data_IF_847566326410
#
_entry.id   IF_847566326410
#
_cell.length_a   1.000
_cell.length_b   1.000
_cell.length_c   1.000
_cell.angle_alpha   90.00
_cell.angle_beta   90.00
_cell.angle_gamma   90.00
#
_symmetry.space_group_name_H-M   'P 1'
#
loop_
_entity.id
_entity.type
_entity.pdbx_description
1 polymer ?
#
# COMPACT_ATOMS: atom_id res chain seq x y z
N UNK A 1 -0.41 -27.49 8.80
CA UNK A 1 -0.84 -26.18 8.93
C UNK A 1 -1.01 -25.14 8.21
N UNK A 2 -1.86 -24.33 7.74
CA UNK A 2 -2.26 -23.44 7.17
C UNK A 2 -0.63 -22.63 5.51
N UNK A 3 -0.03 -22.16 6.67
CA UNK A 3 1.68 -21.52 6.54
C UNK A 3 2.33 -22.71 5.53
N UNK A 4 2.40 -23.89 6.17
CA UNK A 4 2.59 -25.09 5.30
C UNK A 4 1.95 -25.22 3.83
N UNK A 5 0.64 -25.06 3.91
CA UNK A 5 0.06 -25.17 2.74
C UNK A 5 0.18 -24.17 1.79
N UNK A 6 0.12 -22.94 2.34
CA UNK A 6 0.45 -21.82 1.66
C UNK A 6 1.36 -21.81 1.11
N UNK A 7 3.02 -21.98 1.45
CA UNK A 7 4.16 -22.45 0.63
C UNK A 7 4.30 -23.27 -0.38
N UNK A 8 3.77 -24.70 0.32
CA UNK A 8 3.66 -25.77 -0.68
C UNK A 8 3.07 -25.88 -1.86
N UNK A 9 2.15 -25.07 -2.16
CA UNK A 9 1.31 -24.89 -3.09
C UNK A 9 1.65 -23.03 -3.77
N UNK A 10 2.52 -23.22 -3.65
CA UNK A 10 3.08 -21.73 -4.17
C UNK A 10 1.66 -20.49 -4.34
N UNK A 11 1.27 -20.51 -2.79
CA UNK A 11 -0.25 -19.38 -3.17
C UNK A 11 0.74 -18.02 -2.91
N UNK A 12 0.65 -17.02 -2.83
CA UNK A 12 0.73 -15.58 -3.41
C UNK A 12 -0.33 -15.04 -2.85
N UNK A 13 -0.18 -14.10 -1.51
CA UNK A 13 -1.48 -13.59 -0.71
C UNK A 13 -1.43 -11.82 -1.12
N UNK A 14 -2.36 -11.31 -1.37
CA UNK A 14 -2.72 -10.08 -1.42
C UNK A 14 -3.40 -9.64 -0.24
N UNK A 15 -3.21 -9.08 0.80
CA UNK A 15 -3.99 -9.15 2.03
C UNK A 15 -4.78 -7.72 2.32
N UNK A 16 -4.58 -6.37 1.17
CA UNK A 16 -5.22 -5.44 1.40
C UNK A 16 -5.90 -4.80 2.60
N UNK A 17 -4.38 -4.89 3.76
CA UNK A 17 -5.04 -4.62 4.94
C UNK A 17 -4.87 -2.96 5.15
N UNK A 18 -4.82 -2.17 4.14
CA UNK A 18 -5.16 -0.99 4.39
C UNK A 18 -6.70 -0.23 3.96
N UNK A 19 -6.98 -0.89 3.26
CA UNK A 19 -8.88 -0.95 2.99
C UNK A 19 -9.98 -1.51 4.05
N UNK A 20 -9.53 -2.51 4.42
CA UNK A 20 -9.75 -2.77 5.37
C UNK A 20 -9.76 -2.02 7.02
N UNK A 21 -8.47 -1.52 7.17
CA UNK A 21 -8.37 -0.29 8.47
C UNK A 21 -9.24 0.60 7.94
N UNK A 22 -9.21 1.02 6.68
CA UNK A 22 -10.58 1.98 6.49
C UNK A 22 -11.80 1.40 6.53
N UNK A 23 -12.04 0.01 6.57
CA UNK A 23 -13.60 -0.13 6.59
C UNK A 23 -14.08 -0.35 7.95
N UNK A 24 -13.30 -0.86 8.85
CA UNK A 24 -13.07 -1.50 10.14
C UNK A 24 -12.92 -0.24 11.00
N UNK A 25 -12.36 0.91 10.79
CA UNK A 25 -12.43 2.29 11.01
C UNK A 25 -13.56 2.96 12.09
N UNK A 26 -13.44 3.18 13.52
CA UNK A 26 -14.83 3.75 14.05
C UNK A 26 -15.02 5.65 13.15
N UNK A 27 -16.15 5.59 12.84
CA UNK A 27 -16.68 6.87 12.20
C UNK A 27 -16.46 8.08 12.63
N UNK A 28 -16.06 8.12 13.97
CA UNK A 28 -15.81 9.15 15.00
C UNK A 28 -14.19 9.19 15.03
N UNK A 29 -13.48 8.77 14.15
CA UNK A 29 -11.94 8.52 13.78
C UNK A 29 -11.25 9.46 12.42
N UNK A 30 -11.29 10.50 12.50
CA UNK A 30 -10.97 11.20 10.98
C UNK A 30 -9.84 10.05 10.19
N UNK A 31 -10.25 9.98 9.20
CA UNK A 31 -9.23 9.19 8.06
C UNK A 31 -8.01 9.50 8.09
N UNK A 32 -8.12 11.12 7.86
CA UNK A 32 -6.84 11.70 7.82
C UNK A 32 -5.61 11.57 8.70
N UNK A 33 -6.03 10.79 10.04
CA UNK A 33 -5.46 10.20 11.60
C UNK A 33 -4.01 9.06 10.74
N UNK A 34 -4.92 8.20 9.74
CA UNK A 34 -4.09 7.21 9.21
C UNK A 34 -3.74 7.18 7.55
N UNK A 35 -4.41 7.80 6.80
CA UNK A 35 -4.26 8.18 5.17
C UNK A 35 -4.67 10.11 5.72
N UNK A 36 -3.67 10.69 5.96
CA UNK A 36 -3.68 11.99 5.13
C UNK A 36 -4.08 12.36 3.94
N UNK A 37 -3.31 11.24 3.09
CA UNK A 37 -3.96 12.03 1.83
C UNK A 37 -5.22 12.34 1.34
N UNK A 38 -6.68 11.65 1.52
CA UNK A 38 -7.88 11.50 2.20
C UNK A 38 -8.26 13.96 1.98
N UNK A 39 -7.25 14.29 2.90
CA UNK A 39 -7.27 15.66 1.94
C UNK A 39 -6.72 16.19 1.31
N UNK A 40 -6.54 15.26 0.41
CA UNK A 40 -6.07 16.18 -1.15
C UNK A 40 -6.80 15.29 -2.27
N UNK A 41 -7.84 14.74 -1.77
CA UNK A 41 -8.79 13.81 -3.08
C UNK A 41 -10.05 15.32 -3.11
N UNK A 42 -10.39 15.35 -4.60
CA UNK A 42 -11.69 15.93 -4.63
C UNK A 42 -13.15 15.71 -3.85
N UNK A 43 -13.37 17.12 -3.37
CA UNK A 43 -14.61 17.17 -2.30
C UNK A 43 -15.86 16.09 -2.84
N UNK A 44 -16.47 15.77 -3.50
CA UNK A 44 -17.09 14.32 -3.96
C UNK A 44 -17.11 12.89 -3.50
N UNK A 45 -15.63 12.60 -4.25
CA UNK A 45 -14.90 11.41 -3.32
C UNK A 45 -14.97 11.38 -2.02
N UNK A 46 -14.16 12.43 -1.09
CA UNK A 46 -14.12 13.15 -0.26
C UNK A 46 -15.18 12.52 1.03
N UNK A 47 -15.99 12.88 0.41
CA UNK A 47 -17.93 12.49 0.96
C UNK A 47 -18.04 11.04 0.90
N UNK A 48 -18.00 10.47 -0.26
CA UNK A 48 -17.68 8.96 -0.53
C UNK A 48 -17.08 8.16 0.61
N UNK A 49 -15.77 8.60 0.30
CA UNK A 49 -14.57 7.97 1.62
C UNK A 49 -15.45 8.11 2.92
N UNK A 50 -15.52 9.15 3.52
CA UNK A 50 -16.20 9.08 4.51
C UNK A 50 -17.42 8.73 5.17
N UNK A 51 -18.06 8.02 4.11
CA UNK A 51 -19.04 7.15 4.68
C UNK A 51 -18.48 5.56 5.33
N UNK A 52 -17.43 5.43 4.30
CA UNK A 52 -16.68 4.28 5.64
C UNK A 52 -16.53 4.03 6.32
N UNK A 53 -16.77 3.12 7.41
CA UNK A 53 -16.39 2.66 8.30
C UNK A 53 -17.41 2.14 9.20
N UNK A 54 -17.20 1.84 10.49
CA UNK A 54 -18.46 1.31 11.29
C UNK A 54 -18.82 1.75 12.90
N UNK A 55 -19.66 1.68 13.39
CA UNK A 55 -20.22 2.51 14.33
C UNK A 55 -19.30 2.61 15.82
N UNK A 56 -19.19 3.69 16.52
CA UNK A 56 -18.21 3.55 17.51
C UNK A 56 -18.12 3.01 18.58
N UNK A 57 -19.19 2.33 18.72
CA UNK A 57 -18.99 0.99 20.05
C UNK A 57 -18.91 0.34 19.47
N UNK A 58 -18.33 0.02 18.17
CA UNK A 58 -17.98 -1.67 17.91
C UNK A 58 -16.23 -1.12 18.35
N UNK A 59 -15.82 -0.01 18.01
CA UNK A 59 -14.54 0.38 17.85
C UNK A 59 -13.37 -0.53 18.49
N UNK A 60 -13.13 -0.62 19.73
CA UNK A 60 -12.44 -1.84 20.24
C UNK A 60 -12.36 -2.67 19.56
N UNK A 61 -13.51 -3.96 18.99
CA UNK A 61 -13.49 -5.17 18.87
C UNK A 61 -13.03 -4.91 17.20
N UNK A 62 -13.16 -3.85 16.51
CA UNK A 62 -12.70 -3.47 15.26
C UNK A 62 -10.64 -3.23 15.14
N UNK A 63 -10.88 -2.70 16.52
CA UNK A 63 -9.37 -2.57 16.59
C UNK A 63 -8.33 -3.67 16.67
N UNK A 64 -8.80 -4.91 17.49
CA UNK A 64 -8.75 -6.41 17.72
C UNK A 64 -8.78 -7.24 16.42
N UNK A 65 -9.58 -6.76 15.54
CA UNK A 65 -9.77 -7.71 13.96
C UNK A 65 -8.32 -6.86 13.35
N UNK A 66 -8.19 -5.82 12.94
CA UNK A 66 -7.24 -5.29 12.54
C UNK A 66 -5.79 -5.72 13.04
N UNK A 67 -5.25 -5.80 14.06
CA UNK A 67 -4.24 -5.97 15.09
C UNK A 67 -3.99 -7.86 15.00
N UNK A 68 -5.06 -8.85 14.70
CA UNK A 68 -4.91 -9.97 14.11
C UNK A 68 -4.72 -10.19 12.67
N UNK A 69 -5.50 -9.09 11.81
CA UNK A 69 -5.02 -9.62 10.48
C UNK A 69 -3.52 -8.71 10.08
N UNK A 70 -3.32 -7.84 10.81
CA UNK A 70 -1.16 -7.63 10.54
C UNK A 70 -0.65 -8.97 11.36
N UNK A 71 -0.76 -9.66 12.36
CA UNK A 71 -0.41 -10.30 12.52
C UNK A 71 -0.17 -11.69 11.75
N UNK A 72 -1.36 -11.98 11.04
CA UNK A 72 -1.36 -13.34 10.10
C UNK A 72 -0.12 -12.44 9.15
N UNK A 73 -0.56 -11.53 8.57
CA UNK A 73 0.47 -10.96 7.40
C UNK A 73 1.71 -11.05 7.54
N UNK A 74 2.27 -10.25 9.26
CA UNK A 74 3.41 -10.70 9.42
C UNK A 74 3.39 -12.52 9.59
N UNK A 75 2.69 -13.21 10.19
CA UNK A 75 3.37 -14.53 10.04
C UNK A 75 3.22 -15.27 8.79
N UNK A 76 2.58 -14.72 7.63
CA UNK A 76 2.68 -15.39 6.16
C UNK A 76 3.93 -14.83 5.45
N UNK A 77 4.35 -13.98 6.39
CA UNK A 77 6.04 -13.08 5.47
C UNK A 77 6.81 -14.11 5.95
N UNK A 78 6.77 -13.97 7.81
CA UNK A 78 8.00 -14.47 8.41
C UNK A 78 8.31 -16.21 7.57
N UNK A 79 7.09 -16.95 7.68
CA UNK A 79 6.94 -18.53 6.90
C UNK A 79 7.45 -18.66 5.21
N UNK A 80 7.60 -17.27 4.69
CA UNK A 80 8.13 -17.23 3.53
C UNK A 80 7.14 -17.22 2.22
N UNK A 81 5.84 -17.12 2.36
CA UNK A 81 4.95 -16.72 1.68
C UNK A 81 5.12 -15.48 0.99
N UNK A 82 5.20 -15.84 -0.38
CA UNK A 82 4.91 -14.47 -1.37
C UNK A 82 4.14 -13.53 -0.82
N UNK A 83 4.24 -12.34 -0.62
CA UNK A 83 3.16 -10.80 -0.28
C UNK A 83 3.18 -10.01 -1.47
N UNK A 84 2.38 -9.63 -1.87
CA UNK A 84 2.04 -8.47 -2.98
C UNK A 84 1.13 -7.49 -2.37
N UNK A 85 1.48 -6.26 -2.88
CA UNK A 85 0.84 -4.81 -2.34
C UNK A 85 -0.39 -5.03 -3.61
N UNK A 86 -1.62 -4.88 -2.92
CA UNK A 86 -2.74 -4.69 -3.13
C UNK A 86 -3.30 -3.57 -2.87
N UNK A 87 -4.37 -2.77 -2.89
CA UNK A 87 -5.05 -1.93 -2.66
C UNK A 87 -6.90 -1.98 -2.29
N UNK A 88 -7.41 -2.87 -2.99
CA UNK A 88 -8.85 -2.43 -3.06
C UNK A 88 -9.18 -1.37 -2.94
N UNK A 89 -8.95 -0.32 -3.81
CA UNK A 89 -9.47 0.97 -4.11
C UNK A 89 -9.92 1.80 -2.26
N UNK A 90 -8.96 1.81 -1.32
CA UNK A 90 -9.18 2.41 -0.37
C UNK A 90 -9.52 3.76 -0.71
N UNK A 91 -8.59 4.89 -0.60
CA UNK A 91 -8.36 6.62 -1.13
C UNK A 91 -7.09 6.73 -2.16
N UNK A 92 -8.32 6.34 -3.42
CA UNK A 92 -7.35 6.36 -4.91
C UNK A 92 -6.05 7.22 -4.69
N UNK A 93 -5.12 6.53 -5.13
CA UNK A 93 -3.66 6.87 -5.18
C UNK A 93 -2.81 7.48 -4.04
N UNK A 94 -3.59 6.90 -3.17
CA UNK A 94 -2.87 7.14 -1.71
C UNK A 94 -2.89 5.87 -0.87
N UNK A 95 -3.86 5.02 -0.95
CA UNK A 95 -3.94 3.79 -0.34
C UNK A 95 -2.60 2.58 -0.15
N UNK A 96 -1.86 2.44 -1.25
CA UNK A 96 -0.99 2.07 -1.52
C UNK A 96 0.57 1.71 -0.84
N UNK A 97 0.08 3.31 -0.19
CA UNK A 97 1.44 4.18 0.57
C UNK A 97 1.19 3.39 1.89
N UNK A 98 -0.08 3.35 2.14
CA UNK A 98 -0.60 2.93 3.69
C UNK A 98 -0.41 1.37 3.92
N UNK A 99 -0.61 0.51 2.75
CA UNK A 99 -0.49 -0.63 2.45
C UNK A 99 0.73 -0.97 3.26
N UNK A 100 1.85 -0.44 2.25
CA UNK A 100 3.47 -0.61 2.89
C UNK A 100 3.71 -0.60 4.17
N UNK A 101 3.25 0.99 4.89
CA UNK A 101 2.96 1.19 6.46
C UNK A 101 3.07 0.11 6.91
N UNK A 102 1.56 -0.52 6.88
CA UNK A 102 0.98 -1.66 7.55
C UNK A 102 2.04 -2.75 7.19
N UNK A 103 2.23 -3.15 6.22
CA UNK A 103 3.64 -4.52 6.17
C UNK A 103 4.91 -3.99 7.17
N UNK A 104 5.03 -2.96 7.18
CA UNK A 104 6.24 -2.57 8.18
C UNK A 104 5.91 -2.57 9.56
N UNK A 105 4.69 -2.45 9.73
CA UNK A 105 3.95 -2.68 11.39
C UNK A 105 3.45 -3.94 11.29
N UNK A 106 3.25 -4.83 10.44
CA UNK A 106 3.19 -6.62 10.37
C UNK A 106 4.48 -7.37 11.08
N UNK A 107 5.66 -6.28 10.41
CA UNK A 107 7.31 -6.79 10.83
C UNK A 107 8.16 -6.86 9.46
N UNK A 108 7.50 -6.31 8.31
CA UNK A 108 8.45 -6.30 7.67
C UNK A 108 9.81 -4.82 7.56
N UNK A 109 10.70 -5.42 6.98
CA UNK A 109 11.63 -4.22 6.90
C UNK A 109 10.73 -2.91 6.11
N UNK A 110 11.50 -1.89 5.46
CA UNK A 110 11.18 -0.93 4.49
C UNK A 110 11.35 -1.71 3.39
N UNK A 111 12.61 -2.27 3.30
CA UNK A 111 12.95 -3.06 2.02
C UNK A 111 12.12 -3.67 1.38
N UNK A 112 11.72 -4.82 2.39
CA UNK A 112 11.00 -5.80 1.63
C UNK A 112 9.07 -5.38 1.40
N UNK A 113 8.90 -4.91 2.59
CA UNK A 113 7.62 -3.64 2.00
C UNK A 113 7.82 -3.05 0.57
N UNK A 114 8.85 -2.77 0.36
CA UNK A 114 8.60 -1.72 -0.86
C UNK A 114 9.02 -3.13 -2.00
N UNK A 115 9.27 -4.29 -1.82
CA UNK A 115 9.52 -5.38 -2.78
C UNK A 115 8.24 -5.99 -2.89
N UNK A 116 7.56 -5.85 -2.01
CA UNK A 116 6.14 -6.73 -2.54
C UNK A 116 5.12 -5.72 -3.16
N UNK A 117 5.70 -4.33 -3.33
CA UNK A 117 5.04 -3.53 -4.23
C UNK A 117 5.43 -3.27 -5.90
N UNK A 118 6.61 -4.18 -6.08
CA UNK A 118 7.27 -4.28 -6.94
C UNK A 118 8.04 -5.21 -7.73
N UNK A 119 9.10 -6.19 -7.37
CA UNK A 119 9.94 -6.87 -7.49
C UNK A 119 9.03 -8.61 -7.35
N UNK A 120 8.43 -8.47 -6.03
CA UNK A 120 7.49 -9.66 -6.14
C UNK A 120 6.65 -10.02 -7.31
N UNK A 121 5.68 -8.83 -7.21
CA UNK A 121 4.39 -8.74 -8.04
C UNK A 121 4.86 -9.11 -9.66
N UNK A 122 5.87 -8.68 -9.77
CA UNK A 122 6.73 -8.49 -11.25
C UNK A 122 6.86 -10.00 -11.32
N UNK A 123 7.24 -10.74 -10.28
CA UNK A 123 7.75 -12.12 -10.27
C UNK A 123 6.66 -12.85 -10.42
N UNK A 124 5.61 -12.92 -9.90
CA UNK A 124 4.60 -13.71 -9.79
C UNK A 124 3.49 -13.80 -11.34
N UNK A 125 3.89 -12.55 -11.87
CA UNK A 125 3.68 -12.39 -12.87
C UNK A 125 4.37 -12.38 -14.05
N UNK A 126 5.46 -13.32 -14.01
CA UNK A 126 6.80 -13.57 -14.48
C UNK A 126 7.10 -12.45 -15.76
N UNK A 127 6.91 -11.21 -14.85
CA UNK A 127 7.20 -10.28 -15.82
C UNK A 127 8.95 -9.38 -14.98
N UNK A 128 9.10 -10.41 -14.60
CA UNK A 128 10.43 -9.98 -13.60
C UNK A 128 11.92 -9.21 -14.62
N UNK A 129 11.68 -9.96 -16.23
CA UNK A 129 12.85 -9.37 -16.62
C UNK A 129 12.53 -8.02 -17.17
N UNK A 130 11.73 -7.54 -17.06
CA UNK A 130 11.35 -6.70 -17.29
C UNK A 130 11.09 -5.09 -16.88
N UNK A 131 10.33 -5.66 -15.67
CA UNK A 131 9.91 -4.47 -14.50
C UNK A 131 10.15 -5.13 -12.89
N UNK A 132 10.32 -3.84 -11.80
CA UNK A 132 10.17 -4.42 -10.95
C UNK A 132 11.64 -4.55 -10.16
N UNK A 133 12.77 -4.43 -10.89
CA UNK A 133 13.78 -3.67 -10.17
C UNK A 133 14.35 -2.03 -11.31
N UNK A 134 15.43 -1.52 -11.03
CA UNK A 134 16.15 -0.60 -11.47
C UNK A 134 17.75 -1.10 -12.24
N UNK A 135 17.44 -1.57 -12.94
CA UNK A 135 18.31 -2.13 -13.84
C UNK A 135 18.82 -1.73 -15.26
N UNK A 136 19.79 -1.83 -16.12
CA UNK A 136 20.09 -1.19 -17.62
C UNK A 136 19.28 -2.28 -18.34
N UNK A 137 18.81 -1.94 -19.42
CA UNK A 137 17.95 -3.06 -19.76
C UNK A 137 16.38 -3.30 -20.01
N UNK A 138 16.19 -2.96 -18.64
CA UNK A 138 14.68 -2.53 -17.97
C UNK A 138 13.88 -1.84 -18.40
N UNK A 139 12.09 -1.47 -18.74
CA UNK A 139 11.45 -0.77 -18.33
C UNK A 139 11.42 0.48 -17.58
N UNK A 140 11.73 1.87 -18.08
CA UNK A 140 12.43 2.74 -16.92
C UNK A 140 10.59 3.37 -16.59
N UNK A 141 10.00 2.59 -15.43
CA UNK A 141 9.45 2.89 -14.92
C UNK A 141 9.32 2.78 -13.00
N UNK A 142 9.62 4.17 -12.71
CA UNK A 142 9.93 4.57 -11.61
C UNK A 142 9.41 5.56 -10.83
N UNK A 143 10.01 5.88 -9.64
CA UNK A 143 9.58 7.13 -8.86
C UNK A 143 10.69 7.55 -8.37
N UNK A 144 10.97 9.00 -7.83
CA UNK A 144 11.32 9.59 -7.44
C UNK A 144 10.95 10.21 -5.91
N UNK A 145 11.71 9.74 -5.28
CA UNK A 145 11.45 10.77 -4.25
C UNK A 145 12.22 11.69 -3.29
N UNK A 146 11.81 12.66 -2.03
CA UNK A 146 12.82 13.77 -1.54
C UNK A 146 12.90 12.83 -0.74
N UNK A 147 12.98 11.91 0.08
CA UNK A 147 13.53 11.23 1.44
C UNK A 147 13.30 10.01 0.97
N UNK A 148 14.09 9.01 2.15
CA UNK A 148 14.50 7.45 1.88
C UNK A 148 13.35 6.91 2.65
N UNK A 149 12.75 6.22 1.36
CA UNK A 149 11.84 5.41 2.26
C UNK A 149 12.69 4.14 2.97
N UNK A 150 13.83 3.79 2.63
CA UNK A 150 14.16 2.49 3.29
C UNK A 150 14.82 3.11 5.15
N UNK A 151 14.82 4.41 5.19
CA UNK A 151 14.90 4.76 7.00
C UNK A 151 13.38 4.79 7.24
N UNK A 152 12.68 5.40 6.58
CA UNK A 152 11.15 5.42 7.07
C UNK A 152 10.40 5.16 6.03
N UNK A 153 9.29 4.17 5.78
CA UNK A 153 8.50 3.68 5.10
C UNK A 153 7.71 4.86 4.56
N UNK A 154 6.73 5.48 5.69
CA UNK A 154 6.10 7.04 5.38
C UNK A 154 6.90 7.74 4.11
N UNK A 155 8.26 7.61 4.05
CA UNK A 155 8.51 8.65 3.09
C UNK A 155 8.28 8.50 1.73
N UNK A 156 7.54 7.39 0.96
CA UNK A 156 7.55 6.96 -0.23
C UNK A 156 6.14 7.58 -0.13
N UNK A 157 5.69 8.49 0.41
CA UNK A 157 4.32 9.54 0.12
C UNK A 157 5.57 10.46 -0.51
N UNK A 158 6.20 10.67 -0.68
CA UNK A 158 7.23 12.11 -1.13
C UNK A 158 7.57 11.96 -2.34
N UNK A 159 6.98 11.87 -3.43
CA UNK A 159 6.76 11.61 -4.76
C UNK A 159 7.26 12.56 -5.26
N UNK A 160 8.05 13.14 -5.89
CA UNK A 160 8.37 14.16 -6.80
C UNK A 160 8.28 14.10 -8.06
N UNK A 161 8.99 12.66 -8.71
CA UNK A 161 8.75 12.81 -10.45
C UNK A 161 8.33 11.23 -10.43
N UNK A 162 7.39 11.01 -11.36
CA UNK A 162 7.45 9.52 -11.80
C UNK A 162 8.09 9.76 -13.04
N UNK A 163 8.60 8.65 -13.96
CA UNK A 163 8.94 8.47 -14.54
C UNK A 163 8.07 7.05 -15.80
N UNK A 164 7.06 6.53 -16.45
CA UNK A 164 6.85 6.10 -17.03
C UNK A 164 7.01 5.39 -18.44
N UNK A 165 7.36 4.36 -19.22
CA UNK A 165 7.76 3.78 -19.90
C UNK A 165 9.37 5.03 -20.62
N UNK A 166 9.53 5.38 -19.67
CA UNK A 166 10.54 6.36 -19.83
C UNK A 166 10.34 7.64 -19.99
N UNK A 167 9.44 8.50 -19.61
CA UNK A 167 8.54 9.70 -20.11
C UNK A 167 8.48 10.20 -18.54
N UNK A 168 8.85 11.31 -18.21
CA UNK A 168 9.15 11.80 -16.79
C UNK A 168 7.91 12.45 -17.14
N UNK A 169 6.97 12.49 -15.74
CA UNK A 169 5.57 13.40 -15.19
C UNK A 169 6.31 14.12 -14.08
N UNK A 170 6.05 15.31 -14.05
CA UNK A 170 5.66 15.92 -12.32
C UNK A 170 4.51 15.52 -11.55
N UNK A 171 4.68 15.33 -10.65
CA UNK A 171 3.44 14.22 -9.55
C UNK A 171 2.39 15.75 -9.12
N UNK A 172 3.24 16.38 -9.14
CA UNK A 172 2.40 17.69 -8.89
C UNK A 172 1.11 17.87 -9.66
N UNK A 173 1.88 17.84 -11.31
CA UNK A 173 0.81 18.61 -12.22
C UNK A 173 -0.06 17.67 -12.32
N UNK A 174 0.18 16.31 -12.45
CA UNK A 174 -0.41 15.08 -12.73
C UNK A 174 -1.42 14.91 -11.90
N UNK A 175 -1.91 15.23 -9.91
CA UNK A 175 -2.53 15.55 -9.24
C UNK A 175 -3.64 16.34 -9.76
N UNK A 176 -2.69 17.60 -10.23
CA UNK A 176 -3.63 18.48 -10.08
C UNK A 176 -4.84 18.78 -11.84
N UNK A 177 -4.34 17.69 -12.67
CA UNK A 177 -5.16 17.29 -13.60
C UNK A 177 -5.95 16.11 -13.66
N UNK A 178 -5.83 15.68 -12.93
CA UNK A 178 -6.94 14.56 -12.12
C UNK A 178 -7.90 15.21 -11.01
N UNK A 179 -7.79 16.63 -10.35
CA UNK A 179 -8.54 17.44 -9.10
C UNK A 179 -8.23 17.11 -8.32
N UNK A 180 -6.86 16.16 -7.74
CA UNK A 180 -6.19 16.14 -6.89
C UNK A 180 -5.76 17.58 -6.05
N UNK A 181 -5.52 17.79 -5.14
CA UNK A 181 -4.36 18.44 -4.47
C UNK A 181 -3.20 18.47 -4.62
N UNK A 182 -2.01 18.94 -5.09
CA UNK A 182 -0.39 18.02 -5.09
C UNK A 182 -0.29 18.40 -3.52
#
# INVERSE_FOLDING_TARGET
NALKFFKEHGTVVDPTDAVLELMLRPMNVPIATFEPGVTRVPAELKVQINKKGEAAEQAEGLRMVLDVLLKITGALHRAGVPIVAGTDVGVPGHTLHRELELYVKAGMTPLEAIQAATITPARVMKLDNEVGTIEAGRRADLIVLDANPVENISNIRKVRLVVSQGRLFDCAKLWENVGFQP
#
